data_IF_385264566399
#
_entry.id   IF_385264566399
#
_cell.length_a   1.000
_cell.length_b   1.000
_cell.length_c   1.000
_cell.angle_alpha   90.00
_cell.angle_beta   90.00
_cell.angle_gamma   90.00
#
_symmetry.space_group_name_H-M   'P 1'
#
loop_
_entity.id
_entity.type
_entity.pdbx_description
1 polymer ?
#
# COMPACT_ATOMS: atom_id res chain seq x y z
N UNK A 1 -14.40 20.09 3.83
CA UNK A 1 -13.50 20.79 4.95
C UNK A 1 -13.79 19.89 6.17
N UNK A 2 -13.20 19.45 7.02
CA UNK A 2 -14.13 19.06 8.37
C UNK A 2 -14.35 20.51 9.23
N UNK A 3 -16.22 19.86 9.44
CA UNK A 3 -16.59 21.08 10.07
C UNK A 3 -16.61 20.81 11.71
N UNK A 4 -15.39 20.63 11.88
CA UNK A 4 -14.87 20.75 13.43
C UNK A 4 -13.04 21.29 13.82
N UNK A 5 -12.98 22.48 14.00
CA UNK A 5 -11.52 23.21 14.03
C UNK A 5 -10.83 22.47 15.03
N UNK A 6 -11.50 21.35 16.40
CA UNK A 6 -10.82 20.92 17.58
C UNK A 6 -10.10 19.88 16.83
N UNK A 7 -11.32 19.28 15.73
CA UNK A 7 -10.91 17.84 15.89
C UNK A 7 -9.96 18.00 14.96
N UNK A 8 -9.80 19.01 13.70
CA UNK A 8 -8.94 19.09 13.20
C UNK A 8 -7.52 19.15 13.95
N UNK A 9 -7.50 19.60 15.11
CA UNK A 9 -6.30 20.02 15.54
C UNK A 9 -5.73 19.03 16.70
N UNK A 10 -6.75 17.77 17.12
CA UNK A 10 -6.04 16.96 17.46
C UNK A 10 -5.56 15.52 16.80
N UNK A 11 -6.23 15.69 15.36
CA UNK A 11 -5.48 15.28 14.40
C UNK A 11 -4.26 14.97 14.03
N UNK A 12 -4.04 16.80 13.61
CA UNK A 12 -2.61 17.14 13.35
C UNK A 12 -1.41 17.37 14.61
N UNK A 13 -1.66 17.68 15.91
CA UNK A 13 -0.90 17.43 16.60
C UNK A 13 -0.87 15.59 17.32
N UNK A 14 -1.48 14.83 16.77
CA UNK A 14 -1.05 13.04 16.78
C UNK A 14 -0.45 12.86 15.89
N UNK A 15 -0.53 13.44 14.21
CA UNK A 15 0.35 13.54 13.42
C UNK A 15 1.28 13.44 13.43
N UNK A 16 1.62 15.12 14.40
CA UNK A 16 3.10 15.49 14.37
C UNK A 16 4.15 14.86 15.63
N UNK A 17 3.28 14.08 16.88
CA UNK A 17 3.94 13.24 17.71
C UNK A 17 4.33 11.84 16.98
N UNK A 18 3.44 11.58 16.15
CA UNK A 18 3.88 10.19 15.15
C UNK A 18 4.83 10.13 14.73
N UNK A 19 5.37 11.34 13.84
CA UNK A 19 6.82 11.76 12.78
C UNK A 19 7.69 12.25 13.80
N UNK A 20 7.33 12.55 14.66
CA UNK A 20 8.52 12.75 16.34
C UNK A 20 9.30 11.22 16.52
N UNK A 21 8.22 10.37 16.69
CA UNK A 21 8.05 9.03 16.60
C UNK A 21 9.39 7.96 16.02
N UNK A 22 9.35 8.57 14.78
CA UNK A 22 10.01 8.29 13.86
C UNK A 22 11.09 9.04 13.06
N UNK A 23 11.96 9.62 14.42
CA UNK A 23 13.39 10.16 14.21
C UNK A 23 13.08 11.67 13.02
N UNK A 24 12.10 11.90 12.21
CA UNK A 24 11.95 12.95 11.62
C UNK A 24 11.88 14.30 12.25
N UNK A 25 12.81 15.08 11.83
CA UNK A 25 12.89 16.30 12.79
C UNK A 25 12.29 18.11 11.68
N UNK A 26 11.95 17.37 10.59
CA UNK A 26 11.38 18.37 9.64
C UNK A 26 10.15 18.04 8.46
N UNK A 27 9.16 18.17 8.00
CA UNK A 27 8.07 17.42 7.14
C UNK A 27 8.15 18.36 6.13
N UNK A 28 8.01 18.51 4.67
CA UNK A 28 8.02 19.08 3.62
C UNK A 28 6.28 19.30 3.38
N UNK A 29 6.06 20.33 3.35
CA UNK A 29 4.36 20.70 3.05
C UNK A 29 4.47 20.66 1.47
N UNK A 30 3.46 20.63 0.76
CA UNK A 30 3.23 20.85 -0.77
C UNK A 30 2.67 22.21 -0.70
N UNK A 31 3.17 23.02 -2.12
CA UNK A 31 2.69 23.84 -2.03
C UNK A 31 1.08 24.23 -1.62
N UNK A 32 0.60 25.00 -1.29
CA UNK A 32 -1.16 25.38 -1.02
C UNK A 32 -1.10 25.56 0.49
N UNK A 33 -0.72 24.83 1.55
CA UNK A 33 -0.79 24.24 2.59
C UNK A 33 -0.86 25.93 3.48
N UNK A 34 0.01 26.50 3.22
CA UNK A 34 -0.25 28.00 3.83
C UNK A 34 -1.61 28.63 4.25
N UNK A 35 -2.21 28.39 3.16
CA UNK A 35 -3.67 29.07 2.97
C UNK A 35 -4.58 28.27 3.98
N UNK A 36 -4.60 26.66 4.31
CA UNK A 36 -4.75 25.93 5.38
C UNK A 36 -4.90 26.43 6.63
N UNK A 37 -3.56 26.57 6.66
CA UNK A 37 -2.80 26.47 8.44
C UNK A 37 -3.32 28.59 8.78
N UNK A 38 -3.03 29.51 7.95
CA UNK A 38 -3.56 30.68 8.26
C UNK A 38 -5.38 30.37 8.67
N UNK A 39 -6.17 29.59 8.58
CA UNK A 39 -7.42 29.74 9.05
C UNK A 39 -7.68 28.98 9.95
N UNK A 40 -6.37 28.26 10.64
CA UNK A 40 -6.41 27.31 12.03
C UNK A 40 -5.72 28.21 13.19
N UNK A 41 -5.45 29.91 12.75
CA UNK A 41 -4.89 30.63 14.44
C UNK A 41 -6.14 31.29 14.64
N UNK A 42 -7.20 30.82 15.68
CA UNK A 42 -7.84 31.52 16.26
C UNK A 42 -6.88 33.04 17.10
N UNK A 43 -7.37 34.12 17.28
CA UNK A 43 -6.87 34.91 17.67
C UNK A 43 -6.13 34.74 19.01
N UNK A 44 -5.04 34.80 19.86
CA UNK A 44 -4.38 34.48 20.86
C UNK A 44 -5.16 36.32 21.45
N UNK A 45 -6.08 36.05 22.30
CA UNK A 45 -6.15 37.29 23.27
C UNK A 45 -5.56 37.20 24.45
N UNK A 46 -4.59 38.06 24.99
CA UNK A 46 -3.86 38.30 25.80
C UNK A 46 -2.53 37.42 25.73
N UNK A 47 -1.83 38.07 25.09
CA UNK A 47 -0.22 37.81 25.62
C UNK A 47 0.50 39.28 24.94
N UNK A 48 1.18 39.81 26.00
CA UNK A 48 1.50 41.20 26.35
C UNK A 48 2.96 41.17 25.43
N UNK A 49 2.70 42.43 24.68
CA UNK A 49 3.98 42.70 23.60
C UNK A 49 5.01 42.79 24.28
N UNK A 50 5.76 42.12 24.67
CA UNK A 50 7.60 42.80 24.71
C UNK A 50 8.15 43.03 23.62
N UNK A 51 8.55 43.79 22.62
CA UNK A 51 9.21 43.91 21.49
C UNK A 51 10.61 43.33 21.79
N UNK A 52 10.62 41.83 21.35
CA UNK A 52 12.32 41.32 20.92
C UNK A 52 12.80 42.14 19.85
N UNK A 53 14.20 42.61 20.28
CA UNK A 53 14.96 43.55 19.53
C UNK A 53 15.63 42.52 18.13
N UNK A 54 15.19 43.28 17.17
CA UNK A 54 15.86 42.45 16.13
C UNK A 54 17.47 43.05 16.20
N UNK A 55 18.64 42.28 16.53
CA UNK A 55 19.75 42.39 16.19
C UNK A 55 20.20 42.10 14.68
N UNK A 56 20.13 43.05 14.09
CA UNK A 56 20.87 42.68 12.70
C UNK A 56 22.26 42.10 12.75
N UNK A 57 22.84 40.63 12.53
CA UNK A 57 24.05 40.79 12.28
C UNK A 57 24.20 40.83 11.14
N UNK A 58 25.88 41.36 11.01
CA UNK A 58 26.51 42.10 9.27
C UNK A 58 26.44 40.60 8.35
N UNK A 59 26.44 41.18 7.24
CA UNK A 59 26.29 40.03 6.11
C UNK A 59 28.06 39.94 5.99
N UNK A 60 28.60 38.72 5.93
CA UNK A 60 30.29 38.86 5.50
C UNK A 60 30.41 39.00 3.75
N UNK A 61 31.50 39.61 3.80
CA UNK A 61 32.08 40.30 2.26
C UNK A 61 32.19 39.24 1.43
N UNK A 62 31.83 39.06 0.54
CA UNK A 62 31.98 38.04 -0.74
C UNK A 62 33.83 38.10 -0.98
N UNK A 63 34.56 37.01 -0.49
CA UNK A 63 35.72 36.37 -1.26
C UNK A 63 35.52 35.48 -2.07
N UNK A 64 35.72 35.78 -3.10
CA UNK A 64 35.95 34.67 -4.58
C UNK A 64 36.98 34.38 -4.51
N UNK A 65 37.44 32.80 -4.63
CA UNK A 65 38.31 32.46 -5.51
C UNK A 65 37.75 31.49 -6.34
N UNK A 66 38.52 32.03 -8.08
CA UNK A 66 39.47 31.04 -8.73
C UNK A 66 38.34 30.04 -8.99
N UNK A 67 37.79 29.94 -10.12
CA UNK A 67 37.15 28.85 -11.03
C UNK A 67 38.48 27.78 -11.22
N UNK A 68 38.56 26.86 -10.49
CA UNK A 68 39.08 25.26 -10.83
C UNK A 68 38.35 24.03 -10.68
N UNK A 69 37.83 23.54 -11.79
CA UNK A 69 37.42 22.30 -12.66
C UNK A 69 36.74 21.37 -11.18
N UNK A 70 35.77 21.39 -10.78
CA UNK A 70 35.35 20.03 -9.86
C UNK A 70 34.37 19.49 -11.14
N UNK A 71 34.75 18.16 -11.03
CA UNK A 71 34.34 17.59 -12.11
C UNK A 71 32.60 17.18 -11.65
N UNK A 72 32.06 17.78 -13.07
CA UNK A 72 30.46 17.45 -12.99
C UNK A 72 30.30 16.09 -12.26
N UNK A 73 29.49 15.97 -11.40
CA UNK A 73 29.07 14.31 -11.22
C UNK A 73 28.27 13.45 -12.28
N UNK A 74 29.18 12.37 -12.10
CA UNK A 74 28.49 11.66 -13.48
C UNK A 74 27.16 11.28 -13.55
N UNK A 75 26.20 11.59 -14.78
CA UNK A 75 25.27 11.27 -15.06
C UNK A 75 24.84 9.59 -14.77
N UNK A 76 23.72 9.54 -14.25
CA UNK A 76 22.58 8.19 -14.47
C UNK A 76 22.69 7.93 -15.48
N UNK A 77 23.78 6.77 -15.50
CA UNK A 77 22.89 5.05 -16.09
C UNK A 77 23.65 4.49 -15.71
N UNK A 78 23.15 2.99 -15.68
CA UNK A 78 22.17 2.27 -16.34
C UNK A 78 21.32 1.39 -15.73
N UNK A 79 19.92 1.34 -15.85
CA UNK A 79 19.03 -0.07 -15.60
C UNK A 79 19.22 -0.79 -16.72
N UNK A 80 19.73 -1.69 -16.81
CA UNK A 80 19.54 -3.39 -16.98
C UNK A 80 19.89 -4.77 -15.73
N UNK A 81 20.60 -3.90 -15.16
CA UNK A 81 21.38 -4.91 -13.85
C UNK A 81 20.05 -5.22 -12.87
N UNK A 82 18.94 -4.37 -12.47
CA UNK A 82 17.72 -4.99 -11.59
C UNK A 82 17.55 -5.66 -11.73
N UNK A 83 17.31 -6.50 -12.58
CA UNK A 83 16.15 -8.23 -13.22
C UNK A 83 16.25 -8.60 -12.73
N UNK A 84 17.53 -9.44 -13.20
CA UNK A 84 18.31 -10.48 -12.55
C UNK A 84 17.85 -10.80 -11.13
N UNK A 85 18.34 -8.94 -10.61
CA UNK A 85 18.74 -9.12 -9.08
C UNK A 85 17.51 -9.59 -8.13
N UNK A 86 16.44 -8.51 -8.90
CA UNK A 86 15.25 -8.73 -7.92
C UNK A 86 14.44 -10.13 -7.94
N UNK A 87 14.62 -10.42 -9.29
CA UNK A 87 14.11 -12.21 -9.35
C UNK A 87 14.87 -13.36 -8.11
N UNK A 88 15.94 -13.01 -8.55
CA UNK A 88 17.28 -13.47 -7.63
C UNK A 88 17.01 -13.61 -6.06
N UNK A 89 16.77 -12.33 -5.47
CA UNK A 89 16.01 -11.48 -4.03
C UNK A 89 15.12 -12.19 -3.73
N UNK A 90 13.95 -12.38 -4.67
CA UNK A 90 12.95 -13.03 -4.79
C UNK A 90 12.87 -14.49 -4.33
N UNK A 91 13.36 -15.29 -5.42
CA UNK A 91 13.45 -16.32 -5.08
C UNK A 91 14.58 -17.00 -3.94
N UNK A 92 15.32 -16.50 -3.42
CA UNK A 92 16.45 -16.62 -2.25
C UNK A 92 14.91 -16.81 -0.71
N UNK A 93 14.27 -15.41 -1.22
CA UNK A 93 13.12 -15.35 -0.16
C UNK A 93 11.97 -16.39 -0.40
N UNK A 94 11.52 -16.94 -1.47
CA UNK A 94 11.01 -17.83 -1.65
C UNK A 94 11.05 -19.35 -0.73
N UNK A 95 12.64 -19.44 -0.95
CA UNK A 95 13.24 -20.85 -0.53
C UNK A 95 12.83 -20.75 1.25
N UNK A 96 13.67 -19.35 1.42
CA UNK A 96 13.66 -18.94 2.97
C UNK A 96 12.13 -19.13 3.38
N UNK A 97 11.17 -19.08 3.07
CA UNK A 97 9.71 -19.27 3.57
C UNK A 97 8.89 -20.31 3.40
N UNK A 98 9.46 -20.92 2.29
CA UNK A 98 9.22 -22.32 2.16
C UNK A 98 9.09 -23.27 3.21
N UNK A 99 10.01 -23.00 4.08
CA UNK A 99 10.09 -23.70 5.61
C UNK A 99 9.79 -23.50 6.90
N UNK A 100 8.92 -21.83 6.29
CA UNK A 100 8.50 -20.82 7.79
C UNK A 100 7.78 -22.02 9.03
N UNK A 101 8.12 -21.94 9.76
CA UNK A 101 7.41 -22.72 11.23
C UNK A 101 7.26 -21.77 12.46
N UNK A 102 7.83 -20.86 12.22
CA UNK A 102 7.07 -19.05 12.88
C UNK A 102 5.95 -19.54 13.07
N UNK A 103 4.97 -19.89 12.78
CA UNK A 103 3.25 -20.05 13.51
C UNK A 103 3.33 -21.45 13.35
N UNK A 104 3.70 -23.03 14.69
CA UNK A 104 3.51 -23.97 14.54
C UNK A 104 2.30 -24.43 14.33
N UNK A 105 1.16 -24.34 14.71
CA UNK A 105 -0.41 -25.01 14.05
C UNK A 105 -0.80 -24.92 12.85
N UNK A 106 -0.68 -23.15 11.90
CA UNK A 106 -0.45 -22.77 10.65
C UNK A 106 0.91 -23.54 9.92
N UNK A 107 1.57 -24.26 10.35
CA UNK A 107 2.94 -24.97 9.45
C UNK A 107 2.04 -26.28 9.36
N UNK A 108 1.84 -27.00 10.88
CA UNK A 108 1.21 -28.32 11.05
C UNK A 108 0.13 -28.42 9.78
N UNK A 109 -1.18 -27.43 9.50
CA UNK A 109 -2.11 -27.71 9.07
C UNK A 109 -2.01 -27.24 7.67
N UNK A 110 -1.39 -26.57 7.20
CA UNK A 110 -1.37 -26.21 5.63
C UNK A 110 -0.44 -27.70 4.85
N UNK A 111 -1.25 -27.33 3.41
CA UNK A 111 -0.23 -28.18 2.95
C UNK A 111 1.08 -27.71 2.11
N UNK A 112 1.16 -26.37 2.12
CA UNK A 112 2.24 -26.03 1.25
C UNK A 112 2.36 -24.48 1.52
N UNK A 113 3.43 -23.62 1.74
CA UNK A 113 3.34 -21.85 1.48
C UNK A 113 2.89 -21.54 0.71
N UNK A 114 2.02 -20.65 0.44
CA UNK A 114 1.58 -19.74 -0.23
C UNK A 114 2.16 -18.41 -0.22
N UNK A 115 3.86 -18.76 -1.44
CA UNK A 115 4.53 -17.06 -1.41
C UNK A 115 3.77 -15.94 -1.78
N UNK A 116 3.50 -16.00 -3.21
CA UNK A 116 3.22 -14.84 -4.11
C UNK A 116 3.57 -15.52 -5.23
N UNK A 117 2.95 -14.43 -6.88
CA UNK A 117 3.32 -14.94 -7.84
C UNK A 117 2.96 -13.59 -9.00
N UNK A 118 4.28 -13.35 -9.80
CA UNK A 118 4.10 -12.60 -10.36
C UNK A 118 5.15 -11.54 -11.07
N UNK A 119 5.31 -10.37 -11.72
CA UNK A 119 6.27 -10.04 -12.00
C UNK A 119 7.05 -8.99 -10.74
N UNK A 120 8.66 -10.26 -11.39
CA UNK A 120 9.48 -9.11 -9.79
C UNK A 120 9.94 -7.82 -10.42
N UNK A 121 8.82 -7.03 -11.07
CA UNK A 121 9.29 -5.86 -11.19
C UNK A 121 7.95 -5.21 -11.94
N UNK A 122 6.75 -5.62 -10.81
CA UNK A 122 5.32 -5.13 -11.03
C UNK A 122 5.45 -3.98 -10.37
N UNK A 123 5.15 -2.95 -11.57
CA UNK A 123 4.72 -1.89 -10.91
C UNK A 123 3.31 -1.75 -9.95
N UNK A 124 2.23 -2.75 -10.17
CA UNK A 124 1.28 -2.86 -9.29
C UNK A 124 1.23 -4.41 -8.70
N UNK A 125 0.99 -4.20 -7.06
CA UNK A 125 0.98 -5.18 -6.21
C UNK A 125 -0.19 -5.90 -5.73
N UNK A 126 -0.89 -6.22 -5.78
CA UNK A 126 -2.59 -6.97 -5.17
C UNK A 126 -1.99 -7.66 -3.72
N UNK A 127 -2.33 -7.54 -2.66
CA UNK A 127 -2.43 -7.98 -1.46
C UNK A 127 -4.20 -8.56 -1.07
N UNK A 128 -4.16 -9.71 -0.22
CA UNK A 128 -5.22 -10.15 0.00
C UNK A 128 -4.68 -10.71 1.35
N UNK A 129 -5.80 -11.39 2.04
CA UNK A 129 -5.80 -11.71 3.40
C UNK A 129 -5.06 -13.02 4.04
N UNK A 130 -5.01 -14.21 3.08
CA UNK A 130 -4.43 -15.50 3.04
C UNK A 130 -4.68 -16.53 2.16
N UNK A 131 -4.33 -17.50 2.44
CA UNK A 131 -4.56 -18.78 1.31
C UNK A 131 -5.66 -19.41 1.52
N UNK A 132 -6.57 -19.68 0.63
CA UNK A 132 -7.78 -20.59 0.82
C UNK A 132 -7.53 -22.21 0.03
N UNK A 133 -8.38 -23.47 0.35
CA UNK A 133 -8.14 -24.38 0.70
C UNK A 133 -7.87 -24.93 -1.12
N UNK A 134 -7.86 -23.99 -2.30
CA UNK A 134 -7.24 -24.25 -3.56
C UNK A 134 -5.87 -23.87 -3.20
N UNK A 135 -5.64 -22.50 -3.33
CA UNK A 135 -4.56 -21.97 -3.08
C UNK A 135 -3.66 -22.85 -2.28
N UNK A 136 -3.56 -23.14 -1.14
CA UNK A 136 -2.89 -23.84 0.07
C UNK A 136 -2.41 -25.45 -0.78
N UNK A 137 -3.82 -25.87 -1.70
CA UNK A 137 -3.09 -27.52 -2.57
C UNK A 137 -2.22 -26.61 -3.25
N UNK A 138 -2.43 -25.64 -4.12
CA UNK A 138 -1.62 -25.29 -5.51
C UNK A 138 0.23 -24.70 -5.34
N UNK A 139 -0.35 -24.12 -3.71
CA UNK A 139 1.21 -23.25 -3.86
C UNK A 139 0.83 -21.98 -4.07
N UNK A 140 -0.25 -21.30 -5.04
CA UNK A 140 -0.27 -20.46 -5.45
C UNK A 140 -1.56 -19.39 -5.12
N UNK A 141 -1.77 -17.97 -5.03
CA UNK A 141 -1.87 -16.84 -4.66
C UNK A 141 -3.85 -16.68 -5.56
N UNK A 142 -4.82 -17.00 -4.99
CA UNK A 142 -5.91 -16.39 -5.87
C UNK A 142 -5.86 -17.23 -7.40
N UNK A 143 -5.88 -18.89 -6.75
CA UNK A 143 -6.19 -19.56 -7.69
C UNK A 143 -7.63 -20.53 -7.93
N UNK A 144 -8.55 -19.91 -6.89
CA UNK A 144 -9.97 -20.48 -6.23
C UNK A 144 -10.88 -19.43 -7.34
N UNK A 145 -12.06 -19.50 -6.91
CA UNK A 145 -13.19 -18.53 -7.22
C UNK A 145 -12.94 -17.00 -7.30
N UNK A 146 -12.30 -16.62 -6.40
CA UNK A 146 -12.11 -15.61 -5.78
C UNK A 146 -10.87 -14.56 -6.83
N UNK A 147 -10.26 -15.79 -6.87
CA UNK A 147 -9.05 -15.89 -7.98
C UNK A 147 -8.94 -15.16 -9.30
N UNK A 148 -9.77 -15.93 -10.01
CA UNK A 148 -10.63 -15.94 -11.32
C UNK A 148 -11.49 -14.79 -11.65
N UNK A 149 -11.99 -14.47 -10.53
CA UNK A 149 -12.57 -12.83 -10.69
C UNK A 149 -11.14 -11.67 -10.55
N UNK A 150 -10.47 -11.98 -9.76
CA UNK A 150 -9.00 -11.24 -9.15
C UNK A 150 -8.70 -11.31 -10.65
N UNK A 151 -8.51 -12.26 -11.26
CA UNK A 151 -7.41 -12.18 -13.23
C UNK A 151 -8.74 -11.74 -13.85
N UNK A 152 -10.12 -11.33 -13.82
CA UNK A 152 -10.32 -10.59 -15.26
C UNK A 152 -10.88 -9.08 -14.48
N UNK A 153 -10.74 -9.30 -13.54
CA UNK A 153 -10.67 -7.51 -12.94
C UNK A 153 -9.26 -6.57 -13.85
N UNK A 154 -7.76 -7.61 -13.49
CA UNK A 154 -6.62 -7.16 -14.21
C UNK A 154 -6.93 -7.08 -15.58
N UNK A 155 -7.31 -8.20 -16.22
CA UNK A 155 -7.63 -8.26 -17.61
C UNK A 155 -8.40 -7.25 -18.11
N UNK A 156 -9.33 -6.68 -17.70
CA UNK A 156 -10.20 -5.28 -17.55
C UNK A 156 -9.28 -4.41 -17.71
N UNK A 157 -8.05 -4.02 -16.53
CA UNK A 157 -7.40 -2.90 -16.65
C UNK A 157 -6.24 -3.18 -18.07
N UNK A 158 -6.50 -3.90 -18.91
CA UNK A 158 -5.32 -4.17 -19.94
C UNK A 158 -4.33 -4.91 -19.43
N UNK A 159 -4.20 -5.70 -18.43
CA UNK A 159 -2.62 -6.53 -17.50
C UNK A 159 -3.33 -7.92 -17.83
N UNK A 160 -1.93 -8.37 -18.11
CA UNK A 160 -2.29 -9.95 -17.51
C UNK A 160 -1.90 -10.53 -16.00
N UNK A 161 -2.02 -11.19 -15.86
CA UNK A 161 -1.64 -11.58 -14.21
C UNK A 161 -0.24 -11.75 -14.26
N UNK A 162 0.71 -12.27 -15.76
CA UNK A 162 1.90 -11.98 -15.15
C UNK A 162 2.77 -10.95 -15.05
N UNK A 163 1.69 -9.63 -15.55
CA UNK A 163 2.72 -8.24 -15.55
C UNK A 163 2.39 -7.60 -13.85
N UNK A 164 1.78 -7.83 -12.98
CA UNK A 164 1.26 -7.84 -11.85
C UNK A 164 2.43 -8.63 -10.47
N UNK A 165 1.96 -8.22 -9.63
CA UNK A 165 2.26 -9.24 -8.38
C UNK A 165 1.38 -9.50 -7.72
N UNK A 166 0.96 -10.85 -6.96
CA UNK A 166 -0.30 -10.69 -6.17
C UNK A 166 0.79 -11.72 -4.95
N UNK A 167 -0.10 -11.19 -4.27
CA UNK A 167 0.63 -12.16 -2.31
C UNK A 167 -0.72 -12.03 -1.83
N UNK A 168 -0.47 -12.52 -0.54
CA UNK A 168 -1.08 -12.25 1.04
C UNK A 168 -0.77 -11.60 1.90
N UNK A 169 -1.41 -11.38 2.99
CA UNK A 169 -0.56 -10.76 4.04
C UNK A 169 -0.06 -12.14 4.77
N UNK A 170 -1.23 -13.71 5.12
CA UNK A 170 0.02 -14.71 5.69
C UNK A 170 -0.38 -15.62 4.13
N UNK A 171 0.78 -16.09 4.75
CA UNK A 171 1.72 -16.98 3.75
C UNK A 171 0.56 -18.39 3.27
N UNK A 172 0.32 -18.59 5.09
CA UNK A 172 -0.33 -20.34 5.44
C UNK A 172 -1.82 -20.27 5.29
N UNK A 173 -2.64 -21.02 4.87
CA UNK A 173 -3.86 -21.12 5.00
C UNK A 173 -4.06 -21.41 6.82
N UNK A 174 -5.02 -20.54 7.40
CA UNK A 174 -5.47 -20.76 8.60
C UNK A 174 -6.48 -21.79 8.64
N UNK A 175 -5.93 -22.04 9.93
CA UNK A 175 -6.46 -23.76 10.40
C UNK A 175 -7.95 -23.83 10.60
N UNK A 176 -8.07 -24.82 10.91
CA UNK A 176 -9.83 -24.74 10.89
C UNK A 176 -9.86 -26.44 12.00
N UNK A 177 -11.33 -26.10 12.99
CA UNK A 177 -11.78 -27.14 13.91
C UNK A 177 -11.54 -28.11 12.96
N UNK A 178 -11.35 -29.44 13.55
CA UNK A 178 -11.37 -30.78 12.73
C UNK A 178 -12.68 -30.96 12.44
N UNK A 179 -13.37 -31.25 10.86
CA UNK A 179 -14.44 -31.57 10.14
C UNK A 179 -15.47 -30.34 9.92
N UNK A 180 -14.55 -28.96 10.24
CA UNK A 180 -14.99 -27.73 9.89
C UNK A 180 -14.70 -27.04 8.09
N UNK A 181 -15.98 -27.22 7.25
CA UNK A 181 -15.38 -27.07 6.18
C UNK A 181 -14.89 -25.31 5.86
N UNK A 182 -14.37 -24.56 4.60
CA UNK A 182 -14.36 -23.67 4.57
C UNK A 182 -12.75 -23.03 5.07
N UNK A 183 -12.92 -21.65 5.03
CA UNK A 183 -11.75 -20.85 5.53
C UNK A 183 -12.39 -19.93 6.35
N UNK A 184 -11.05 -19.69 7.55
CA UNK A 184 -11.03 -18.36 8.46
C UNK A 184 -10.41 -17.61 8.16
N UNK A 185 -10.23 -16.30 9.25
CA UNK A 185 -9.81 -15.02 9.15
C UNK A 185 -8.18 -15.56 9.67
N UNK A 186 -7.13 -14.98 9.39
CA UNK A 186 -5.71 -15.20 10.25
C UNK A 186 -6.49 -13.89 11.39
N UNK A 187 -5.54 -14.39 12.50
CA UNK A 187 -5.60 -13.65 14.07
C UNK A 187 -4.63 -12.71 13.46
N UNK A 188 -4.76 -11.40 14.15
CA UNK A 188 -3.95 -10.28 14.18
C UNK A 188 -2.45 -10.98 14.56
N UNK A 189 -2.16 -11.51 15.54
CA UNK A 189 -1.12 -12.48 15.98
C UNK A 189 -0.31 -13.51 14.48
N UNK A 190 -1.17 -14.25 13.94
CA UNK A 190 -1.04 -14.76 12.74
C UNK A 190 0.06 -13.70 11.99
N UNK A 191 -1.09 -12.80 11.37
CA UNK A 191 -0.26 -11.58 10.49
C UNK A 191 0.43 -11.10 10.65
N UNK A 192 0.81 -10.47 11.84
CA UNK A 192 2.22 -10.12 12.56
C UNK A 192 3.19 -10.98 12.17
N UNK A 193 3.04 -12.09 12.32
CA UNK A 193 4.40 -12.86 12.75
C UNK A 193 5.14 -13.42 11.18
N UNK A 194 3.65 -13.35 9.85
CA UNK A 194 4.15 -13.40 8.58
C UNK A 194 3.95 -12.14 7.92
N UNK A 195 4.10 -10.99 8.06
CA UNK A 195 3.86 -9.67 7.50
C UNK A 195 5.48 -9.30 6.91
N UNK A 196 6.75 -9.41 8.04
CA UNK A 196 8.02 -9.56 7.44
C UNK A 196 8.19 -9.88 6.09
N UNK A 197 7.84 -11.10 5.52
CA UNK A 197 7.63 -11.86 4.45
C UNK A 197 7.47 -10.76 3.10
N UNK A 198 5.59 -10.39 3.77
CA UNK A 198 5.39 -9.13 2.76
C UNK A 198 5.89 -8.08 2.47
N UNK A 199 6.30 -8.21 3.22
CA UNK A 199 7.35 -6.20 3.49
C UNK A 199 8.55 -6.68 2.66
N UNK A 200 9.49 -7.45 3.27
CA UNK A 200 10.30 -8.25 1.81
C UNK A 200 10.13 -7.96 0.67
N UNK A 201 9.39 -8.85 0.21
CA UNK A 201 8.27 -9.08 -1.22
C UNK A 201 8.32 -7.61 -2.02
N UNK A 202 7.42 -6.70 -0.97
CA UNK A 202 7.33 -5.16 -0.97
C UNK A 202 8.66 -4.33 -1.55
N UNK A 203 9.55 -4.62 -0.53
CA UNK A 203 10.99 -3.83 -0.70
C UNK A 203 11.79 -4.33 -2.07
N UNK A 204 11.26 -5.88 -2.06
CA UNK A 204 12.24 -6.30 -3.22
C UNK A 204 11.98 -5.53 -4.64
N UNK A 205 10.77 -5.31 -5.03
CA UNK A 205 9.54 -5.50 -6.12
C UNK A 205 9.51 -3.69 -5.97
N UNK A 206 9.92 -3.05 -5.38
CA UNK A 206 9.55 -1.95 -5.30
C UNK A 206 8.14 -1.52 -6.13
N UNK A 207 7.24 -2.10 -5.82
CA UNK A 207 5.86 -1.47 -6.70
C UNK A 207 5.70 0.04 -6.40
N UNK A 208 4.84 0.51 -7.33
CA UNK A 208 4.66 1.94 -7.28
C UNK A 208 3.46 2.05 -7.13
N UNK A 209 2.06 1.32 -6.77
CA UNK A 209 1.04 1.38 -6.16
C UNK A 209 0.61 -0.06 -5.72
N UNK A 210 0.51 0.01 -3.93
CA UNK A 210 -0.21 -1.30 -3.90
C UNK A 210 -1.92 -1.31 -3.63
N UNK A 211 -2.65 -2.79 -3.72
CA UNK A 211 -3.85 -2.66 -3.85
C UNK A 211 -4.17 -3.59 -2.52
N UNK A 212 -4.90 -3.43 -1.74
CA UNK A 212 -5.37 -3.98 -0.34
C UNK A 212 -6.78 -4.12 -0.53
N UNK A 213 -7.11 -6.02 -1.03
CA UNK A 213 -7.96 -6.48 -1.13
C UNK A 213 -8.94 -6.86 0.16
N UNK A 214 -9.47 -6.05 0.52
CA UNK A 214 -10.56 -6.48 1.99
C UNK A 214 -9.92 -5.55 3.46
N UNK A 215 -11.17 -5.42 4.47
CA UNK A 215 -10.57 -5.15 5.87
C UNK A 215 -9.43 -5.92 6.29
N UNK A 216 -9.16 -7.13 5.96
CA UNK A 216 -7.95 -7.97 6.58
C UNK A 216 -6.61 -7.51 6.28
N UNK A 217 -6.41 -7.75 5.06
CA UNK A 217 -5.28 -6.59 4.04
C UNK A 217 -5.08 -5.35 4.80
N UNK A 218 -6.16 -4.75 4.33
CA UNK A 218 -5.88 -3.43 4.74
C UNK A 218 -5.20 -2.90 6.62
N UNK A 219 -5.71 -4.26 7.18
CA UNK A 219 -5.48 -4.08 8.69
C UNK A 219 -4.20 -4.30 8.77
N UNK A 220 -3.84 -5.54 8.33
CA UNK A 220 -2.41 -6.09 8.09
C UNK A 220 -1.11 -5.44 7.81
N UNK A 221 -2.02 -4.47 6.80
CA UNK A 221 -0.79 -3.12 6.23
C UNK A 221 -0.44 -1.97 7.20
N UNK A 222 -1.78 -1.69 7.37
CA UNK A 222 -1.73 -0.48 8.28
C UNK A 222 -2.20 0.08 9.65
N UNK A 223 -2.56 -1.09 10.22
CA UNK A 223 -3.32 -1.50 11.54
C UNK A 223 -4.35 -0.39 11.72
N UNK A 224 -5.16 -0.42 10.71
CA UNK A 224 -5.98 0.23 10.11
C UNK A 224 -7.37 -0.39 10.96
N UNK A 225 -8.36 -0.53 11.76
CA UNK A 225 -9.43 -1.18 12.05
C UNK A 225 -11.11 -0.53 11.52
N UNK A 226 -10.79 0.73 10.59
CA UNK A 226 -11.70 0.75 10.23
C UNK A 226 -12.67 0.17 8.96
N UNK A 227 -13.82 0.37 9.14
CA UNK A 227 -14.40 -0.65 8.42
C UNK A 227 -14.12 -0.28 6.66
N UNK A 228 -13.88 -1.26 6.04
CA UNK A 228 -13.71 -1.02 4.59
C UNK A 228 -13.94 -0.29 2.99
N UNK A 229 -15.54 -0.17 3.89
CA UNK A 229 -16.45 0.33 2.71
C UNK A 229 -16.00 2.36 3.29
N UNK A 230 -14.94 2.73 4.35
CA UNK A 230 -14.71 4.08 4.77
C UNK A 230 -13.80 4.57 4.03
N UNK A 231 -12.88 3.70 4.06
CA UNK A 231 -11.29 3.63 3.16
C UNK A 231 -10.91 3.32 1.79
N UNK A 232 -11.68 2.63 1.10
CA UNK A 232 -12.12 2.52 0.00
C UNK A 232 -11.96 3.37 -1.12
N UNK A 233 -11.29 3.30 -2.43
CA UNK A 233 -11.17 4.54 -3.10
C UNK A 233 -10.14 5.35 -2.42
N UNK A 234 -9.44 5.69 -1.57
CA UNK A 234 -8.73 6.91 -0.93
C UNK A 234 -7.22 6.10 -0.75
N UNK A 235 -6.42 6.95 -1.38
CA UNK A 235 -5.06 6.04 -1.13
C UNK A 235 -4.46 6.77 0.14
N UNK A 236 -3.93 5.80 1.14
CA UNK A 236 -2.88 5.79 2.00
C UNK A 236 -1.73 5.37 1.55
N UNK A 237 -0.75 5.82 2.87
CA UNK A 237 1.12 5.37 2.43
C UNK A 237 1.13 4.06 3.48
N UNK A 238 1.79 3.35 2.63
CA UNK A 238 2.70 2.01 2.87
C UNK A 238 4.14 2.15 2.82
N UNK A 239 4.49 2.51 4.31
CA UNK A 239 6.09 3.16 3.89
C UNK A 239 6.64 3.61 2.40
N UNK A 240 5.74 4.75 2.61
CA UNK A 240 6.32 5.91 1.14
C UNK A 240 5.81 4.96 -0.39
N UNK A 241 4.69 3.83 -0.44
CA UNK A 241 4.11 3.38 -1.60
C UNK A 241 2.91 3.35 -1.36
N UNK A 242 1.92 3.87 -2.33
CA UNK A 242 0.49 4.25 -2.82
C UNK A 242 -0.06 2.99 -2.43
N UNK A 243 -1.05 3.12 -0.96
CA UNK A 243 -1.94 2.02 -1.22
C UNK A 243 -3.03 2.61 -1.15
N UNK A 244 -4.06 1.26 -2.57
CA UNK A 244 -5.32 1.84 -2.37
C UNK A 244 -5.89 0.68 -1.64
N UNK A 245 -6.40 0.72 -0.46
CA UNK A 245 -7.72 -0.25 -0.14
C UNK A 245 -8.89 -0.51 -1.19
N UNK A 246 -9.66 -1.64 -1.53
CA UNK A 246 -10.95 -1.98 -2.25
C UNK A 246 -11.24 -2.63 -1.81
N UNK A 247 -12.67 -3.32 -1.66
CA UNK A 247 -13.47 -5.40 -1.47
C UNK A 247 -12.84 -6.37 -2.11
N UNK A 248 -12.22 -7.42 -0.80
CA UNK A 248 -12.15 -8.39 -1.80
C UNK A 248 -13.04 -9.27 -2.56
N UNK A 249 -12.00 -9.88 -3.40
CA UNK A 249 -13.05 -10.47 -4.79
C UNK A 249 -13.83 -11.45 -4.15
N UNK A 250 -13.99 -12.34 -3.81
CA UNK A 250 -14.62 -13.14 -2.28
C UNK A 250 -16.10 -12.41 -1.77
N UNK A 251 -15.85 -10.95 -1.20
CA UNK A 251 -16.98 -10.20 -0.74
C UNK A 251 -17.97 -10.04 -1.95
N UNK A 252 -17.18 -10.02 -3.12
CA UNK A 252 -18.13 -9.73 -4.36
C UNK A 252 -19.17 -10.96 -5.14
N UNK A 253 -18.48 -12.21 -4.88
CA UNK A 253 -18.95 -13.76 -4.83
C UNK A 253 -20.44 -13.57 -4.27
N UNK A 254 -19.88 -13.57 -2.84
CA UNK A 254 -21.07 -13.77 -1.92
C UNK A 254 -22.20 -13.09 -2.06
N UNK A 255 -22.06 -11.45 -2.49
CA UNK A 255 -22.72 -10.54 -2.88
C UNK A 255 -22.68 -10.37 -4.00
N UNK A 256 -24.02 -10.61 -5.39
CA UNK A 256 -23.86 -10.33 -6.33
C UNK A 256 -24.42 -8.84 -6.87
N UNK A 257 -23.84 -8.00 -5.93
CA UNK A 257 -24.70 -6.46 -6.14
C UNK A 257 -23.52 -5.80 -6.76
N UNK A 258 -24.31 -5.27 -8.65
CA UNK A 258 -23.71 -4.68 -9.73
C UNK A 258 -22.90 -3.29 -8.90
N UNK A 259 -23.56 -3.10 -7.58
CA UNK A 259 -22.91 -1.80 -7.45
C UNK A 259 -21.77 -1.55 -6.40
N UNK A 260 -21.64 -2.80 -5.99
CA UNK A 260 -20.39 -2.96 -5.33
C UNK A 260 -19.09 -3.55 -6.47
N UNK A 261 -19.61 -4.50 -7.31
CA UNK A 261 -18.65 -4.37 -8.43
C UNK A 261 -17.74 -3.02 -9.04
N UNK A 262 -19.02 -2.15 -9.43
CA UNK A 262 -18.76 -1.05 -9.86
C UNK A 262 -18.50 -0.14 -9.03
N UNK A 263 -18.22 0.07 -7.73
CA UNK A 263 -17.28 0.71 -6.70
C UNK A 263 -16.03 0.23 -6.75
N UNK A 264 -15.44 -1.48 -6.69
CA UNK A 264 -14.24 -1.81 -7.22
C UNK A 264 -13.62 -1.66 -8.62
N UNK A 265 -14.49 -1.30 -9.66
CA UNK A 265 -14.06 -1.18 -10.67
C UNK A 265 -13.59 0.33 -10.93
N UNK A 266 -14.19 1.28 -10.14
CA UNK A 266 -14.06 3.05 -10.04
C UNK A 266 -12.58 3.03 -9.22
N UNK A 267 -12.35 1.91 -8.01
CA UNK A 267 -11.20 2.03 -7.27
C UNK A 267 -10.32 1.62 -8.29
N UNK A 268 -9.97 0.44 -8.87
CA UNK A 268 -9.29 0.04 -10.06
C UNK A 268 -9.08 0.88 -11.71
N UNK A 269 -9.91 2.09 -11.53
CA UNK A 269 -9.67 3.26 -12.64
C UNK A 269 -8.73 4.31 -12.06
N UNK A 270 -8.80 4.64 -10.82
CA UNK A 270 -8.01 5.76 -9.85
C UNK A 270 -6.63 4.75 -9.77
N UNK A 271 -6.02 3.39 -9.85
CA UNK A 271 -5.22 2.73 -9.56
C UNK A 271 -4.28 3.05 -11.06
N UNK A 272 -5.68 2.67 -12.32
CA UNK A 272 -4.81 2.78 -13.77
C UNK A 272 -4.63 3.87 -13.94
N UNK A 273 -5.17 5.14 -13.71
CA UNK A 273 -5.13 6.84 -13.53
C UNK A 273 -3.30 6.96 -13.15
N UNK A 274 -3.56 6.40 -11.75
CA UNK A 274 -2.37 7.19 -11.05
C UNK A 274 -1.06 6.50 -11.62
N UNK A 275 -1.40 4.89 -12.12
CA UNK A 275 0.24 3.91 -13.24
C UNK A 275 -0.06 4.90 -14.60
N UNK A 276 -0.66 5.57 -15.03
CA UNK A 276 -0.56 6.15 -16.19
C UNK A 276 -0.95 5.00 -17.25
N UNK A 277 -2.10 4.17 -17.07
CA UNK A 277 -2.05 3.25 -17.73
C UNK A 277 -3.45 3.89 -18.96
N UNK A 278 -3.23 3.49 -20.23
CA UNK A 278 -4.16 3.85 -20.84
C UNK A 278 -5.85 3.33 -20.72
N UNK A 279 -6.32 4.02 -20.52
CA UNK A 279 -8.03 3.99 -20.21
C UNK A 279 -9.08 4.82 -21.02
N UNK A 280 -9.43 3.44 -22.18
CA UNK A 280 -10.97 3.43 -22.81
C UNK A 280 -11.88 4.15 -22.89
N UNK A 281 -12.18 4.67 -23.41
CA UNK A 281 -14.34 4.96 -22.97
C UNK A 281 -14.58 4.04 -22.03
N UNK A 282 -14.85 2.76 -23.14
CA UNK A 282 -15.51 1.54 -22.50
C UNK A 282 -14.93 1.28 -20.93
N UNK A 283 -14.27 1.53 -20.75
CA UNK A 283 -13.21 1.22 -19.65
C UNK A 283 -13.84 2.53 -18.48
N UNK A 284 -14.00 3.36 -18.69
CA UNK A 284 -14.77 4.41 -18.07
C UNK A 284 -15.66 4.22 -17.90
N UNK A 285 -16.77 3.68 -18.95
CA UNK A 285 -18.51 3.86 -19.04
C UNK A 285 -18.79 2.23 -18.58
N UNK A 286 -17.76 1.59 -18.27
CA UNK A 286 -18.14 -0.08 -17.87
C UNK A 286 -19.51 -0.33 -17.04
N UNK A 287 -19.48 0.39 -16.20
CA UNK A 287 -20.86 -0.05 -15.50
C UNK A 287 -21.69 1.26 -15.13
N UNK A 288 -21.56 2.23 -15.95
CA UNK A 288 -22.49 3.36 -16.77
C UNK A 288 -23.22 3.29 -17.98
N UNK A 289 -24.80 3.08 -17.24
CA UNK A 289 -25.51 2.53 -18.45
C UNK A 289 -25.73 3.62 -19.42
N UNK A 290 -25.65 2.88 -20.65
CA UNK A 290 -26.07 4.14 -21.55
C UNK A 290 -27.35 4.56 -21.29
N UNK A 291 -27.51 5.94 -21.40
CA UNK A 291 -28.72 6.53 -20.75
C UNK A 291 -29.52 6.76 -22.58
#
# INVERSE_FOLDING_TARGET
MPKDPERLRATLLAYVEALRCTGRQSVRLRSGWRRGLSSLFLPIQGAVSRPLSVVQAPLPKENQPSLESIATPPSVPPEPTDRPERARRLEALRQTTAGCRRCPHLAAFRSQVVFGVGNPHARLLFTGEAPGAEEDRQGEPFVGPAGKLLTRMIQAMGLQREDVYIANILKCRPDLPPGTPGNRKPAPEEMDTCLPYLREQISIIRPEIIVALGATALEGLTGLRKGISALRGTFLDFQGTPLLPTFHPSYLLHKPDLRLKRQVWEDLLLVMERLNLPISERQRGFFLTKS
#
